data_IF_134689814159
#
_entry.id   IF_134689814159
#
_cell.length_a   1.000
_cell.length_b   1.000
_cell.length_c   1.000
_cell.angle_alpha   90.00
_cell.angle_beta   90.00
_cell.angle_gamma   90.00
#
_symmetry.space_group_name_H-M   'P 1'
#
loop_
_entity.id
_entity.type
_entity.pdbx_description
1 polymer ?
#
# COMPACT_ATOMS: atom_id res chain seq x y z
N UNK A 1 -12.51 0.37 19.18
CA UNK A 1 -13.05 -1.32 19.03
C UNK A 1 -12.87 -2.43 18.60
N UNK A 2 -12.71 -2.02 17.01
CA UNK A 2 -12.71 -2.75 16.05
C UNK A 2 -10.91 -3.23 15.65
N UNK A 3 -10.17 -3.13 16.01
CA UNK A 3 -8.49 -3.28 15.95
C UNK A 3 -8.40 -4.21 16.86
N UNK A 4 -9.28 -4.70 17.99
CA UNK A 4 -8.42 -5.70 18.41
C UNK A 4 -9.01 -6.85 18.75
N UNK A 5 -10.35 -7.06 17.61
CA UNK A 5 -11.18 -8.42 17.01
C UNK A 5 -11.26 -8.27 15.76
N UNK A 6 -11.51 -7.37 14.95
CA UNK A 6 -11.93 -7.72 13.48
C UNK A 6 -10.24 -8.12 12.84
N UNK A 7 -10.46 -9.23 12.03
CA UNK A 7 -9.39 -9.54 11.37
C UNK A 7 -9.27 -8.70 10.34
N UNK A 8 -9.92 -7.44 9.36
CA UNK A 8 -9.75 -7.00 8.62
C UNK A 8 -9.50 -5.75 9.20
N UNK A 9 -8.21 -5.51 8.38
CA UNK A 9 -7.36 -4.27 8.38
C UNK A 9 -8.58 -2.91 8.33
N UNK A 10 -8.07 -2.31 9.28
CA UNK A 10 -8.70 -0.33 9.23
C UNK A 10 -8.88 -0.23 7.70
N UNK A 11 -10.58 0.25 7.10
CA UNK A 11 -10.64 0.82 5.95
C UNK A 11 -9.13 1.56 5.26
N UNK A 12 -8.74 2.60 5.78
CA UNK A 12 -7.80 3.42 5.10
C UNK A 12 -6.44 2.10 4.97
N UNK A 13 -6.37 1.38 5.49
CA UNK A 13 -5.15 0.75 5.43
C UNK A 13 -5.16 -0.22 4.10
N UNK A 14 -6.28 -0.87 4.18
CA UNK A 14 -7.12 -2.04 2.75
C UNK A 14 -7.08 -0.76 1.73
N UNK A 15 -6.77 0.03 1.52
CA UNK A 15 -6.78 1.27 0.11
C UNK A 15 -5.19 1.45 0.57
N UNK A 16 -4.49 2.24 0.94
CA UNK A 16 -3.37 2.92 0.87
C UNK A 16 -2.13 1.56 1.47
N UNK A 17 -2.00 0.85 1.93
CA UNK A 17 -1.44 -0.11 2.18
C UNK A 17 -1.40 -1.37 1.42
N UNK A 18 -2.51 -1.33 0.33
CA UNK A 18 -2.48 -2.46 -0.89
C UNK A 18 -1.39 -1.58 -1.72
N UNK A 19 -1.97 -0.63 -2.38
CA UNK A 19 -1.51 0.50 -3.74
C UNK A 19 -0.10 0.74 -3.63
N UNK A 20 0.35 0.77 -2.24
CA UNK A 20 1.76 1.21 -2.67
C UNK A 20 3.02 0.16 -2.29
N UNK A 21 2.20 -1.26 -2.71
CA UNK A 21 2.68 -2.22 -3.41
C UNK A 21 2.76 -2.98 -4.63
N UNK A 22 1.78 -1.96 -5.27
CA UNK A 22 1.57 -2.46 -7.07
C UNK A 22 2.55 -1.02 -7.62
N UNK A 23 3.35 -1.68 -8.73
CA UNK A 23 3.97 -0.93 -9.58
C UNK A 23 2.74 0.14 -10.62
N UNK A 24 1.96 -0.50 -11.14
CA UNK A 24 0.99 0.79 -11.88
C UNK A 24 0.14 1.49 -10.89
N UNK A 25 0.35 1.77 -9.45
CA UNK A 25 -0.25 2.59 -8.72
C UNK A 25 0.88 3.48 -8.70
N UNK A 26 2.40 3.59 -9.29
CA UNK A 26 3.05 4.12 -9.32
C UNK A 26 2.88 5.05 -10.93
N UNK A 27 3.32 4.35 -11.66
CA UNK A 27 2.72 4.75 -13.23
C UNK A 27 1.64 5.43 -12.77
N UNK A 28 0.18 4.47 -13.21
CA UNK A 28 -0.55 5.25 -12.99
C UNK A 28 -1.36 7.06 -12.56
N UNK A 29 -0.13 7.38 -10.83
CA UNK A 29 -0.35 8.50 -10.64
C UNK A 29 1.83 9.33 -10.39
N UNK A 30 2.13 9.09 -11.05
CA UNK A 30 3.77 9.68 -10.64
C UNK A 30 4.14 9.63 -9.96
N UNK A 31 4.19 8.82 -8.82
CA UNK A 31 4.71 8.80 -7.48
C UNK A 31 5.59 8.17 -7.61
N UNK A 32 6.67 9.35 -6.83
CA UNK A 32 7.57 9.84 -6.64
C UNK A 32 8.18 9.76 -4.88
N UNK A 33 9.53 9.80 -4.72
CA UNK A 33 10.14 9.37 -3.97
C UNK A 33 9.67 10.55 -2.62
N UNK A 34 9.21 11.88 -2.61
CA UNK A 34 8.67 12.88 -1.90
C UNK A 34 7.30 12.54 -1.83
N UNK A 35 6.55 11.74 -2.13
CA UNK A 35 5.38 11.53 -1.80
C UNK A 35 4.84 10.30 -0.93
N UNK A 36 4.01 10.43 0.15
CA UNK A 36 3.63 10.37 1.39
C UNK A 36 3.61 8.63 1.41
N UNK A 37 2.69 7.70 0.09
CA UNK A 37 2.99 6.52 -0.07
C UNK A 37 3.72 5.71 -0.66
N UNK A 38 4.89 6.41 -0.76
CA UNK A 38 6.11 5.73 -2.21
C UNK A 38 6.52 4.67 -1.04
N UNK A 39 6.89 3.84 -1.46
CA UNK A 39 7.74 2.73 -0.93
C UNK A 39 8.86 2.65 -2.17
N UNK A 40 9.86 2.60 -1.35
CA UNK A 40 11.60 1.25 -2.26
C UNK A 40 11.10 0.27 -3.13
N UNK A 41 11.61 0.08 -3.94
CA UNK A 41 10.68 -0.98 -5.01
C UNK A 41 11.01 -2.52 -4.50
N UNK A 42 12.66 -2.33 -3.28
CA UNK A 42 12.92 -3.80 -2.41
C UNK A 42 12.24 -3.53 -1.50
N UNK A 43 11.26 -3.16 -1.00
CA UNK A 43 10.37 -2.78 0.19
C UNK A 43 8.81 -3.42 -0.31
N UNK A 44 8.85 -3.23 -1.67
CA UNK A 44 7.48 -3.43 -1.91
C UNK A 44 6.96 -5.22 -1.90
N UNK A 45 6.13 -5.81 -1.13
CA UNK A 45 5.50 -7.14 -1.25
C UNK A 45 4.90 -7.62 -2.24
N UNK A 46 5.82 -8.43 -3.01
CA UNK A 46 4.57 -9.37 -3.66
C UNK A 46 4.34 -10.72 -3.35
N UNK A 47 3.54 -11.13 -3.20
CA UNK A 47 3.22 -12.49 -2.66
C UNK A 47 2.94 -13.39 -4.08
N UNK A 48 2.20 -12.64 -5.11
CA UNK A 48 1.65 -13.87 -5.73
C UNK A 48 1.82 -12.96 -7.45
N UNK A 49 1.71 -11.32 -7.43
CA UNK A 49 1.85 -10.62 -8.38
C UNK A 49 3.46 -10.57 -8.82
#
# INVERSE_FOLDING_TARGET
RRLAVDPHSPPEFRCNGVIRNMDEFYDAFGVGQDDELYLEPERRVHIWN
#
